data_IF_790261769657
#
_entry.id   IF_790261769657
#
_cell.length_a   1.000
_cell.length_b   1.000
_cell.length_c   1.000
_cell.angle_alpha   90.00
_cell.angle_beta   90.00
_cell.angle_gamma   90.00
#
_symmetry.space_group_name_H-M   'P 1'
#
loop_
_entity.id
_entity.type
_entity.pdbx_description
1 polymer ?
#
# COMPACT_ATOMS: atom_id res chain seq x y z
N UNK A 1 12.98 69.21 6.04
CA UNK A 1 12.00 70.35 6.03
C UNK A 1 11.20 69.40 5.26
N UNK A 2 9.43 69.63 6.25
CA UNK A 2 7.85 69.59 5.93
C UNK A 2 7.72 70.70 4.75
N UNK A 3 6.52 70.22 4.10
CA UNK A 3 5.13 70.25 4.93
C UNK A 3 4.25 69.23 4.65
N UNK A 4 2.79 69.03 4.63
CA UNK A 4 2.03 69.61 5.47
C UNK A 4 0.61 69.87 4.99
N UNK A 5 -0.13 69.55 5.60
CA UNK A 5 -2.06 70.47 5.28
C UNK A 5 -2.33 69.39 3.79
N UNK A 6 -3.76 68.79 4.24
CA UNK A 6 -4.75 68.80 5.69
C UNK A 6 -6.37 69.25 5.17
N UNK A 7 -7.30 68.37 6.03
CA UNK A 7 -8.71 68.72 6.01
C UNK A 7 -9.51 67.70 4.90
N UNK A 8 -10.37 66.89 5.22
CA UNK A 8 -11.64 66.42 6.45
C UNK A 8 -12.86 66.94 5.62
N UNK A 9 -13.89 66.48 5.66
CA UNK A 9 -14.99 65.47 6.34
C UNK A 9 -15.70 64.95 5.48
N UNK A 10 -16.78 63.96 6.04
CA UNK A 10 -18.00 63.73 5.82
C UNK A 10 -18.64 62.43 6.23
N UNK A 11 -19.40 62.94 7.35
CA UNK A 11 -20.24 61.22 8.35
C UNK A 11 -21.18 61.05 7.69
N UNK A 12 -21.92 60.18 7.52
CA UNK A 12 -22.81 59.49 7.09
C UNK A 12 -23.37 58.08 8.24
N UNK A 13 -24.39 58.31 9.41
CA UNK A 13 -24.85 57.57 9.71
C UNK A 13 -26.07 56.63 10.23
N UNK A 14 -26.56 55.33 9.44
CA UNK A 14 -27.63 55.13 8.77
C UNK A 14 -27.89 54.05 10.10
N UNK A 15 -29.12 53.97 10.98
CA UNK A 15 -29.97 52.93 12.31
C UNK A 15 -30.71 52.33 11.66
N UNK A 16 -30.61 51.15 11.86
CA UNK A 16 -31.16 49.95 12.22
C UNK A 16 -32.54 49.32 13.19
N UNK A 17 -33.72 49.60 12.75
CA UNK A 17 -34.73 49.31 13.81
C UNK A 17 -34.83 47.85 13.75
N UNK A 18 -34.90 47.28 15.43
CA UNK A 18 -35.98 46.22 15.67
C UNK A 18 -37.26 46.13 15.78
N UNK A 19 -37.60 44.86 15.47
CA UNK A 19 -39.16 44.94 15.52
C UNK A 19 -38.93 43.33 15.45
N UNK A 20 -39.84 42.76 16.76
CA UNK A 20 -40.02 41.47 16.89
C UNK A 20 -41.69 41.02 16.48
N UNK A 21 -41.87 40.21 15.64
CA UNK A 21 -43.36 39.27 16.30
C UNK A 21 -43.57 38.74 15.60
N UNK A 22 -44.44 37.32 15.98
CA UNK A 22 -45.21 36.13 15.45
C UNK A 22 -45.19 36.02 13.67
N UNK A 23 -44.87 34.22 13.58
CA UNK A 23 -45.59 33.03 14.49
C UNK A 23 -46.97 33.02 13.44
N UNK A 24 -46.35 31.53 12.82
CA UNK A 24 -47.41 30.74 12.38
C UNK A 24 -46.79 29.37 11.25
N UNK A 25 -46.83 28.54 12.26
CA UNK A 25 -46.48 26.87 12.03
C UNK A 25 -47.17 26.11 10.29
N UNK A 26 -46.21 24.98 9.85
CA UNK A 26 -46.47 24.47 8.95
C UNK A 26 -45.61 23.31 9.41
N UNK A 27 -46.45 21.98 9.00
CA UNK A 27 -46.34 20.84 9.47
C UNK A 27 -45.71 20.09 8.06
N UNK A 28 -44.30 19.65 8.63
CA UNK A 28 -43.78 18.94 7.17
C UNK A 28 -43.35 17.55 7.80
N UNK A 29 -43.64 16.54 7.47
CA UNK A 29 -43.35 15.28 7.62
C UNK A 29 -41.94 15.11 7.72
N UNK A 30 -41.21 14.39 8.29
CA UNK A 30 -39.82 13.56 8.14
C UNK A 30 -40.06 12.68 7.12
N UNK A 31 -39.18 12.78 6.17
CA UNK A 31 -38.77 12.11 4.87
C UNK A 31 -37.76 10.54 5.25
N UNK A 32 -38.36 9.22 5.09
CA UNK A 32 -37.56 8.44 5.46
C UNK A 32 -35.94 8.63 4.76
N UNK A 33 -35.21 8.92 5.60
CA UNK A 33 -33.74 8.83 5.33
C UNK A 33 -33.33 6.97 4.98
N UNK A 34 -33.01 7.16 3.18
CA UNK A 34 -32.62 6.15 3.12
C UNK A 34 -31.34 5.57 3.64
N UNK A 35 -31.92 4.78 4.15
CA UNK A 35 -31.04 3.57 4.86
C UNK A 35 -30.33 2.26 3.88
N UNK A 36 -29.78 3.11 2.83
CA UNK A 36 -29.08 1.77 1.96
C UNK A 36 -27.86 1.20 2.93
N UNK A 37 -27.64 0.09 3.16
CA UNK A 37 -27.15 -1.02 3.61
C UNK A 37 -25.94 -1.06 2.63
N UNK A 38 -24.84 -0.95 3.14
CA UNK A 38 -23.75 -0.99 1.74
C UNK A 38 -23.84 -2.71 1.41
N UNK A 39 -24.63 -3.07 0.40
CA UNK A 39 -24.51 -4.29 0.41
C UNK A 39 -22.87 -5.29 -0.15
N UNK A 40 -22.89 -6.23 0.49
CA UNK A 40 -21.66 -6.60 0.98
C UNK A 40 -21.74 -8.25 -0.29
N UNK A 41 -21.01 -7.16 -1.05
CA UNK A 41 -20.28 -7.93 -2.36
C UNK A 41 -19.00 -7.09 -3.15
N UNK A 42 -18.07 -8.00 -3.80
CA UNK A 42 -17.01 -7.63 -3.64
C UNK A 42 -17.01 -6.21 -5.39
N UNK A 43 -16.52 -5.33 -4.92
CA UNK A 43 -16.84 -4.03 -5.59
C UNK A 43 -15.92 -4.33 -6.97
N UNK A 44 -16.92 -4.48 -8.13
CA UNK A 44 -16.02 -4.70 -9.50
C UNK A 44 -15.61 -3.61 -9.94
N UNK A 45 -14.66 -3.55 -10.09
CA UNK A 45 -14.27 -1.79 -10.72
C UNK A 45 -14.49 -2.30 -12.01
N UNK A 46 -15.09 -1.74 -12.78
CA UNK A 46 -15.14 -1.36 -14.44
C UNK A 46 -14.87 -0.27 -14.97
N UNK A 47 -14.38 -0.85 -16.20
CA UNK A 47 -13.55 0.33 -17.28
C UNK A 47 -13.79 0.00 -18.51
N UNK A 48 -14.47 0.91 -19.70
CA UNK A 48 -14.26 0.70 -20.82
C UNK A 48 -13.07 0.93 -21.56
N UNK A 49 -12.38 -0.41 -22.27
CA UNK A 49 -11.06 0.10 -23.43
C UNK A 49 -11.43 -0.42 -24.84
N UNK A 50 -10.65 0.76 -25.44
CA UNK A 50 -11.03 0.79 -26.71
C UNK A 50 -9.84 0.70 -27.85
N UNK A 51 -8.42 0.78 -26.77
CA UNK A 51 -7.48 0.25 -27.34
C UNK A 51 -6.83 -1.15 -27.31
N UNK A 52 -7.74 -2.09 -26.98
CA UNK A 52 -7.24 -3.46 -27.10
C UNK A 52 -6.91 -3.87 -28.41
N UNK A 53 -5.63 -4.79 -28.21
CA UNK A 53 -4.83 -4.98 -29.75
C UNK A 53 -5.10 -6.71 -30.02
N UNK A 54 -5.19 -6.97 -31.11
CA UNK A 54 -5.03 -8.19 -31.07
C UNK A 54 -3.01 -8.55 -31.40
N UNK A 55 -2.73 -9.47 -30.86
CA UNK A 55 -1.46 -10.13 -31.72
C UNK A 55 -1.14 -11.21 -32.49
N UNK A 56 0.10 -11.62 -32.88
CA UNK A 56 -0.02 -12.55 -33.88
C UNK A 56 -0.63 -13.73 -33.95
N UNK A 57 -0.90 -13.99 -32.31
CA UNK A 57 -1.85 -15.47 -32.30
C UNK A 57 -3.25 -14.80 -32.33
N UNK A 58 -3.79 -14.17 -32.64
CA UNK A 58 -5.14 -13.47 -32.28
C UNK A 58 -5.75 -13.53 -31.52
N UNK A 59 -4.97 -13.56 -30.11
CA UNK A 59 -5.22 -13.01 -28.66
C UNK A 59 -5.43 -11.74 -28.15
N UNK A 60 -6.34 -11.34 -27.73
CA UNK A 60 -6.76 -9.65 -27.02
C UNK A 60 -5.62 -9.70 -25.79
N UNK A 61 -5.02 -8.23 -26.41
CA UNK A 61 -3.75 -8.18 -25.82
C UNK A 61 -4.78 -6.31 -25.01
N UNK A 62 -4.64 -6.26 -23.51
CA UNK A 62 -5.63 -4.98 -23.06
C UNK A 62 -4.36 -4.07 -22.65
N UNK A 63 -4.22 -2.89 -22.63
CA UNK A 63 -3.07 -2.00 -22.02
C UNK A 63 -2.89 -2.03 -20.60
N UNK A 64 -1.54 -2.24 -19.67
CA UNK A 64 -1.42 -2.49 -18.75
C UNK A 64 -1.83 -1.58 -17.54
N UNK A 65 -1.60 0.04 -18.16
CA UNK A 65 -1.85 0.79 -17.25
C UNK A 65 -3.12 1.22 -16.91
N UNK A 66 -4.23 1.31 -17.58
CA UNK A 66 -5.43 1.31 -17.39
C UNK A 66 -6.29 0.51 -16.25
N UNK A 67 -5.80 -0.95 -16.55
CA UNK A 67 -6.24 -1.90 -15.31
C UNK A 67 -5.63 -1.93 -13.97
N UNK A 68 -4.28 -1.61 -14.27
CA UNK A 68 -3.14 -1.07 -12.82
C UNK A 68 -4.23 0.43 -12.86
N UNK A 69 -4.53 1.04 -13.18
CA UNK A 69 -4.93 2.35 -12.55
C UNK A 69 -6.55 2.41 -12.29
N UNK A 70 -6.96 1.49 -12.52
CA UNK A 70 -8.35 1.27 -12.17
C UNK A 70 -8.62 0.33 -10.71
N UNK A 71 -7.34 -0.77 -10.33
CA UNK A 71 -7.50 -1.11 -8.91
C UNK A 71 -6.65 0.12 -8.63
N UNK A 72 -6.53 1.62 -8.58
CA UNK A 72 -5.97 2.21 -7.98
C UNK A 72 -4.16 2.14 -7.54
N UNK A 73 -4.05 1.20 -8.33
CA UNK A 73 -2.55 1.07 -7.97
C UNK A 73 -1.71 1.93 -8.94
N UNK A 74 -0.62 2.46 -8.75
CA UNK A 74 0.13 3.10 -9.88
C UNK A 74 1.63 1.89 -10.32
N UNK A 75 1.75 2.49 -11.69
CA UNK A 75 2.68 2.24 -12.35
C UNK A 75 3.74 2.64 -13.26
N UNK A 76 4.97 2.05 -12.70
CA UNK A 76 6.15 3.07 -12.88
C UNK A 76 7.23 1.75 -13.31
N UNK A 77 7.75 2.45 -14.70
CA UNK A 77 9.29 1.59 -15.24
C UNK A 77 10.04 2.07 -14.83
N UNK A 78 11.40 1.25 -14.16
CA UNK A 78 12.66 1.06 -13.72
C UNK A 78 13.03 1.53 -14.91
N UNK A 79 14.38 1.96 -14.66
CA UNK A 79 16.01 1.95 -15.98
C UNK A 79 16.08 0.53 -16.57
N UNK A 80 15.58 -0.14 -16.08
CA UNK A 80 15.92 -1.85 -16.56
C UNK A 80 14.84 -2.76 -17.12
N UNK A 81 14.12 -1.61 -17.33
CA UNK A 81 12.45 -1.73 -18.25
C UNK A 81 11.76 -2.85 -17.53
N UNK A 82 12.01 -2.93 -16.62
CA UNK A 82 10.83 -3.78 -15.25
C UNK A 82 9.51 -3.06 -14.77
N UNK A 83 8.55 -3.48 -14.98
CA UNK A 83 7.15 -2.45 -15.07
C UNK A 83 7.07 -3.30 -13.29
N UNK A 84 6.96 -1.75 -12.51
CA UNK A 84 7.02 -1.73 -11.07
C UNK A 84 5.31 -1.39 -10.85
N UNK A 85 4.31 -2.33 -10.61
CA UNK A 85 2.96 -2.20 -9.98
C UNK A 85 2.85 -1.97 -8.01
N UNK A 86 2.20 -1.36 -7.99
CA UNK A 86 1.62 -1.32 -6.59
C UNK A 86 1.07 0.28 -5.75
N UNK A 87 0.70 0.30 -4.36
CA UNK A 87 0.81 1.77 -3.84
C UNK A 87 1.99 2.29 -3.61
N UNK A 88 2.01 2.44 -2.16
CA UNK A 88 3.17 3.33 -1.75
C UNK A 88 5.08 2.31 -1.86
N UNK A 89 4.45 0.53 -1.53
CA UNK A 89 5.55 -0.28 -1.56
C UNK A 89 5.02 -1.27 -3.59
N UNK A 90 5.75 -1.46 -4.11
CA UNK A 90 5.59 -2.69 -5.17
C UNK A 90 5.60 -4.03 -4.61
N UNK A 91 4.34 -4.29 -5.43
CA UNK A 91 3.70 -5.42 -4.36
C UNK A 91 3.33 -6.33 -6.29
N UNK A 92 3.66 -5.91 -7.64
CA UNK A 92 4.20 -6.68 -9.15
C UNK A 92 4.84 -6.14 -9.42
N UNK A 93 5.88 -7.16 -9.90
CA UNK A 93 7.00 -6.55 -10.78
C UNK A 93 6.70 -7.90 -12.62
N UNK A 94 7.50 -7.41 -12.87
CA UNK A 94 7.08 -8.00 -14.66
C UNK A 94 8.38 -7.13 -15.54
N UNK A 95 8.55 -7.93 -16.68
CA UNK A 95 9.18 -7.26 -17.58
C UNK A 95 8.45 -7.67 -18.84
N UNK A 96 8.20 -6.74 -19.55
CA UNK A 96 8.11 -6.99 -21.44
C UNK A 96 9.18 -8.09 -21.70
N UNK A 97 8.50 -8.89 -22.30
CA UNK A 97 9.07 -10.36 -23.45
C UNK A 97 9.16 -11.66 -22.40
N UNK A 98 9.15 -11.42 -20.74
CA UNK A 98 9.41 -12.06 -19.88
C UNK A 98 7.92 -12.32 -19.24
N UNK A 99 7.96 -14.16 -19.06
CA UNK A 99 6.90 -14.75 -18.34
C UNK A 99 7.24 -14.59 -16.56
N UNK A 100 8.35 -14.82 -16.37
CA UNK A 100 8.74 -14.33 -15.01
C UNK A 100 8.05 -13.27 -14.19
N UNK A 101 7.37 -13.29 -13.61
CA UNK A 101 7.12 -12.37 -12.54
C UNK A 101 6.84 -12.15 -11.30
N UNK A 102 6.73 -11.20 -10.61
CA UNK A 102 6.54 -11.56 -9.09
C UNK A 102 4.99 -10.79 -8.85
N UNK A 103 4.17 -11.56 -7.99
CA UNK A 103 3.13 -11.16 -7.57
C UNK A 103 3.08 -11.04 -5.73
N UNK A 104 2.71 -9.82 -5.23
CA UNK A 104 3.07 -9.97 -3.70
C UNK A 104 4.03 -10.11 -3.00
N UNK A 105 5.18 -10.10 -4.14
CA UNK A 105 6.05 -10.17 -3.81
C UNK A 105 6.81 -11.75 -3.93
N UNK A 106 5.76 -12.46 -4.67
CA UNK A 106 6.41 -13.94 -4.49
C UNK A 106 6.61 -14.12 -5.84
N UNK A 107 7.70 -15.07 -6.76
CA UNK A 107 7.52 -15.10 -7.71
C UNK A 107 6.36 -15.81 -9.06
N UNK A 108 6.08 -15.67 -9.65
CA UNK A 108 5.06 -16.36 -10.40
C UNK A 108 5.46 -16.30 -12.02
N UNK A 109 5.30 -17.37 -12.69
CA UNK A 109 4.86 -17.29 -13.80
C UNK A 109 3.69 -17.09 -14.83
N UNK A 110 3.59 -15.91 -15.50
CA UNK A 110 2.70 -15.97 -16.43
C UNK A 110 2.66 -16.47 -17.64
N UNK A 111 1.21 -16.96 -18.00
CA UNK A 111 0.92 -17.59 -19.20
C UNK A 111 1.51 -17.15 -20.58
N UNK A 112 1.62 -15.84 -20.85
CA UNK A 112 1.91 -15.19 -21.80
C UNK A 112 2.81 -14.14 -21.12
N UNK A 113 3.85 -13.68 -21.90
CA UNK A 113 4.92 -13.03 -21.08
C UNK A 113 4.15 -11.12 -21.70
N UNK A 114 4.06 -10.31 -20.91
CA UNK A 114 3.91 -8.71 -21.05
C UNK A 114 4.24 -8.33 -22.76
N UNK A 115 3.40 -7.83 -23.49
CA UNK A 115 4.21 -7.27 -24.43
C UNK A 115 4.16 -5.59 -24.45
N UNK A 116 5.87 -5.22 -25.43
CA UNK A 116 5.49 -3.60 -25.27
C UNK A 116 5.54 -3.13 -27.20
N UNK A 117 4.53 -2.50 -26.77
CA UNK A 117 3.95 -2.45 -28.22
C UNK A 117 4.27 -0.49 -28.39
N UNK A 118 4.59 0.36 -29.28
CA UNK A 118 4.99 1.62 -29.49
C UNK A 118 4.75 2.39 -28.40
N UNK A 119 5.87 1.56 -27.36
CA UNK A 119 6.22 2.14 -25.43
C UNK A 119 5.17 2.14 -24.54
N UNK A 120 3.54 1.22 -25.35
CA UNK A 120 2.71 0.81 -24.72
C UNK A 120 3.04 -0.34 -24.11
N UNK A 121 2.53 -0.97 -22.67
CA UNK A 121 2.76 -2.34 -22.33
C UNK A 121 0.94 -3.03 -21.70
N UNK A 122 1.49 -3.84 -22.75
CA UNK A 122 0.21 -5.09 -22.89
C UNK A 122 0.13 -6.11 -22.31
N UNK A 123 -1.04 -6.88 -21.83
CA UNK A 123 -0.68 -8.22 -21.38
C UNK A 123 -2.65 -8.49 -21.38
N UNK A 124 -2.25 -9.92 -21.68
CA UNK A 124 -3.44 -10.79 -21.87
C UNK A 124 -4.56 -10.34 -20.54
N UNK A 125 -5.78 -10.91 -21.06
CA UNK A 125 -6.87 -10.80 -19.62
C UNK A 125 -6.16 -12.04 -18.73
N UNK A 126 -5.73 -12.90 -19.29
CA UNK A 126 -5.27 -14.20 -18.50
C UNK A 126 -3.95 -13.98 -17.59
N UNK A 127 -3.27 -13.47 -18.39
CA UNK A 127 -1.96 -12.60 -17.45
C UNK A 127 -2.02 -12.23 -16.26
N UNK A 128 -2.94 -10.99 -16.53
CA UNK A 128 -3.83 -10.11 -15.83
C UNK A 128 -4.19 -10.77 -14.89
N UNK A 129 -5.39 -11.62 -14.87
CA UNK A 129 -5.57 -12.49 -13.21
C UNK A 129 -4.40 -13.56 -13.03
N UNK A 130 -3.62 -13.75 -13.55
CA UNK A 130 -3.05 -14.51 -13.53
C UNK A 130 -1.90 -13.32 -11.86
N UNK A 131 -1.50 -12.47 -12.71
CA UNK A 131 -0.28 -11.11 -11.91
C UNK A 131 -1.04 -10.86 -10.51
N UNK A 132 -2.84 -10.42 -10.47
CA UNK A 132 -3.05 -9.45 -9.71
C UNK A 132 -4.27 -10.59 -9.21
N UNK A 133 -4.13 -12.02 -9.34
CA UNK A 133 -5.10 -12.67 -8.13
C UNK A 133 -6.06 -13.27 -8.25
N UNK A 134 -7.00 -12.04 -9.58
CA UNK A 134 -7.90 -11.57 -9.29
C UNK A 134 -8.65 -12.17 -10.90
N UNK A 135 -9.80 -11.82 -11.00
CA UNK A 135 -10.69 -12.11 -12.21
C UNK A 135 -10.69 -11.17 -13.01
N UNK A 136 -9.36 -10.86 -14.22
CA UNK A 136 -10.30 -9.95 -14.87
C UNK A 136 -10.63 -10.30 -16.60
N UNK A 137 -12.16 -9.84 -16.12
CA UNK A 137 -13.07 -10.08 -17.68
C UNK A 137 -12.93 -9.06 -18.63
N UNK A 138 -12.77 -9.29 -19.82
CA UNK A 138 -13.13 -8.60 -20.78
C UNK A 138 -14.24 -9.23 -21.60
N UNK A 139 -14.83 -7.47 -22.56
CA UNK A 139 -16.14 -7.90 -23.44
C UNK A 139 -15.97 -7.38 -24.68
N UNK A 140 -15.41 -8.24 -25.61
CA UNK A 140 -14.84 -7.73 -26.85
C UNK A 140 -16.00 -7.13 -27.45
N UNK A 141 -17.12 -6.92 -26.78
CA UNK A 141 -18.25 -6.52 -27.64
C UNK A 141 -18.10 -4.81 -27.40
N UNK A 142 -18.49 -4.69 -26.42
CA UNK A 142 -18.50 -3.67 -25.02
C UNK A 142 -16.95 -2.41 -25.05
N UNK A 143 -15.99 -3.52 -25.19
CA UNK A 143 -14.90 -3.23 -24.62
C UNK A 143 -15.01 -2.99 -23.19
N UNK A 144 -15.83 -3.70 -22.65
CA UNK A 144 -15.63 -3.26 -21.00
C UNK A 144 -14.60 -4.40 -20.03
N UNK A 145 -13.89 -3.72 -19.37
CA UNK A 145 -13.48 -4.91 -18.78
C UNK A 145 -13.85 -4.40 -17.11
N UNK A 146 -13.94 -5.87 -16.57
CA UNK A 146 -13.98 -5.94 -15.55
C UNK A 146 -12.87 -6.39 -14.24
N UNK A 147 -12.97 -5.96 -13.24
CA UNK A 147 -11.69 -6.78 -12.35
C UNK A 147 -12.39 -6.50 -11.17
N UNK A 148 -12.31 -7.47 -10.78
CA UNK A 148 -12.53 -8.17 -9.36
C UNK A 148 -11.48 -7.38 -8.44
N UNK A 149 -11.83 -6.87 -7.22
CA UNK A 149 -10.94 -6.78 -6.26
C UNK A 149 -9.68 -7.95 -5.96
N UNK A 150 -8.94 -7.69 -6.07
CA UNK A 150 -7.66 -8.80 -5.82
C UNK A 150 -8.02 -9.48 -4.42
N UNK A 151 -8.47 -10.58 -4.25
CA UNK A 151 -8.98 -11.22 -2.98
C UNK A 151 -7.22 -11.61 -2.44
N UNK A 152 -7.17 -10.15 -1.44
CA UNK A 152 -5.70 -10.35 -0.69
C UNK A 152 -5.41 -11.53 0.17
N UNK A 153 -6.45 -12.72 0.43
CA UNK A 153 -6.59 -13.96 1.32
C UNK A 153 -6.84 -15.02 0.95
N UNK A 154 -6.27 -16.41 1.14
CA UNK A 154 -7.01 -17.34 0.44
C UNK A 154 -5.73 -18.12 -0.42
N UNK A 155 -5.05 -18.63 -0.09
CA UNK A 155 -4.13 -19.40 -0.97
C UNK A 155 -5.35 -20.57 -1.67
N UNK A 156 -5.44 -20.58 -3.07
CA UNK A 156 -6.24 -21.91 -3.53
C UNK A 156 -6.71 -22.75 -2.93
N UNK A 157 -8.32 -22.59 -2.79
CA UNK A 157 -9.03 -23.39 -2.65
C UNK A 157 -10.33 -23.06 -3.25
N UNK A 158 -10.91 -23.36 -4.65
CA UNK A 158 -12.13 -24.00 -4.97
C UNK A 158 -12.36 -25.49 -4.86
N UNK A 159 -13.71 -26.31 -4.60
CA UNK A 159 -13.30 -27.27 -3.93
C UNK A 159 -13.75 -28.88 -5.05
N UNK A 160 -13.28 -29.73 -4.86
CA UNK A 160 -13.16 -30.96 -5.87
C UNK A 160 -13.07 -31.98 -4.89
N UNK A 161 -13.66 -33.00 -4.57
CA UNK A 161 -14.47 -33.74 -3.59
C UNK A 161 -13.89 -34.74 -2.66
N UNK A 162 -14.45 -34.57 -1.58
CA UNK A 162 -14.43 -35.92 -0.62
C UNK A 162 -13.94 -37.34 -1.29
N UNK A 163 -12.79 -37.39 -0.68
CA UNK A 163 -12.61 -39.49 -0.17
C UNK A 163 -11.47 -39.20 1.09
N UNK A 164 -11.68 -39.32 1.54
CA UNK A 164 -11.01 -40.23 3.01
C UNK A 164 -11.37 -41.60 2.79
N UNK A 165 -10.68 -43.29 2.83
CA UNK A 165 -10.19 -42.97 4.16
C UNK A 165 -8.81 -43.55 5.16
N UNK A 166 -8.56 -43.45 6.21
CA UNK A 166 -7.84 -43.91 7.42
C UNK A 166 -6.64 -44.65 6.87
N UNK A 167 -5.69 -44.33 7.39
CA UNK A 167 -4.43 -45.40 8.18
C UNK A 167 -3.13 -44.80 9.30
N UNK A 168 -3.87 -45.09 10.21
CA UNK A 168 -3.09 -45.18 11.50
C UNK A 168 -1.76 -45.76 11.69
N UNK A 169 -0.43 -45.31 11.94
CA UNK A 169 1.01 -45.80 12.63
C UNK A 169 1.71 -44.89 12.71
N UNK A 170 2.09 -44.74 14.38
CA UNK A 170 3.51 -43.90 15.03
C UNK A 170 4.56 -43.67 14.36
N UNK A 171 5.74 -42.93 14.80
CA UNK A 171 6.99 -42.82 15.84
C UNK A 171 8.33 -42.75 15.10
N UNK A 172 8.64 -41.91 15.68
CA UNK A 172 10.14 -41.71 15.75
C UNK A 172 10.70 -40.56 14.65
N UNK A 173 11.63 -40.50 15.00
CA UNK A 173 12.77 -39.03 15.26
C UNK A 173 13.50 -39.12 14.02
N UNK A 174 14.04 -37.43 13.69
CA UNK A 174 15.31 -37.23 13.28
C UNK A 174 15.14 -36.54 11.62
N UNK A 175 15.77 -35.18 11.51
CA UNK A 175 16.09 -34.88 10.35
C UNK A 175 15.74 -33.16 10.39
N UNK A 176 17.09 -33.29 11.04
CA UNK A 176 17.45 -31.52 10.72
C UNK A 176 17.63 -30.68 9.63
N UNK A 177 16.91 -30.08 9.09
CA UNK A 177 17.67 -28.71 8.53
C UNK A 177 16.66 -27.52 8.03
N UNK A 178 16.34 -26.57 8.53
CA UNK A 178 15.46 -25.26 7.63
C UNK A 178 15.28 -24.10 8.82
N UNK A 179 16.15 -22.96 9.46
CA UNK A 179 15.40 -21.97 9.04
C UNK A 179 14.38 -21.34 10.19
N UNK A 180 14.16 -22.07 11.53
CA UNK A 180 13.96 -21.11 12.69
C UNK A 180 14.66 -19.67 12.63
N UNK A 181 13.66 -18.60 12.50
CA UNK A 181 14.20 -17.31 12.66
C UNK A 181 14.40 -17.29 13.97
N UNK A 182 15.59 -17.26 14.90
CA UNK A 182 16.02 -16.90 16.17
C UNK A 182 15.20 -15.40 15.86
N UNK A 183 13.97 -14.85 17.03
CA UNK A 183 13.78 -13.99 17.56
C UNK A 183 14.93 -13.49 18.56
N UNK A 184 16.57 -12.83 18.12
CA UNK A 184 17.11 -12.44 18.68
C UNK A 184 16.51 -11.12 19.45
N UNK A 185 16.30 -10.37 20.92
CA UNK A 185 15.99 -9.49 21.36
C UNK A 185 17.62 -8.60 21.43
N UNK A 186 17.65 -7.73 20.26
CA UNK A 186 18.25 -6.96 20.33
C UNK A 186 18.45 -6.18 22.11
N UNK A 187 19.82 -6.31 22.46
CA UNK A 187 20.27 -5.87 23.56
C UNK A 187 20.13 -4.06 23.47
N UNK A 188 19.60 -3.60 24.64
CA UNK A 188 19.48 -2.27 24.42
C UNK A 188 20.78 -1.10 23.47
N UNK A 189 22.02 -2.07 23.30
CA UNK A 189 23.40 -1.33 22.99
C UNK A 189 22.87 -1.45 21.45
N UNK A 190 22.57 -2.48 21.03
CA UNK A 190 21.99 -3.07 19.23
C UNK A 190 20.70 -2.01 19.16
N UNK A 191 20.34 -1.98 19.88
CA UNK A 191 18.57 -1.42 19.47
C UNK A 191 19.03 0.12 19.35
N UNK A 192 20.23 0.66 20.11
CA UNK A 192 20.62 2.11 20.03
C UNK A 192 21.64 2.52 18.70
N UNK A 193 22.42 1.58 18.57
CA UNK A 193 22.89 1.17 17.60
C UNK A 193 22.22 0.57 15.69
N UNK A 194 21.15 0.54 15.69
CA UNK A 194 20.08 -0.15 15.14
C UNK A 194 19.22 1.48 14.12
N UNK A 195 19.14 2.43 15.63
CA UNK A 195 18.69 3.72 14.94
C UNK A 195 19.55 4.00 14.94
N UNK A 196 20.97 4.88 15.78
CA UNK A 196 22.00 4.96 14.64
C UNK A 196 22.08 5.05 13.22
N UNK A 197 22.25 4.00 12.69
CA UNK A 197 22.57 3.39 11.04
C UNK A 197 21.35 3.62 10.74
N UNK A 198 19.84 3.67 11.06
CA UNK A 198 19.07 4.59 10.71
C UNK A 198 19.51 5.27 10.32
N UNK A 199 19.03 6.64 10.99
CA UNK A 199 19.65 8.26 11.03
C UNK A 199 21.01 8.40 10.16
N UNK A 200 21.52 8.02 9.95
CA UNK A 200 22.55 7.81 8.80
C UNK A 200 22.02 8.18 7.21
N UNK A 201 20.85 7.67 7.12
CA UNK A 201 20.11 7.60 5.66
C UNK A 201 19.22 9.15 5.68
N UNK A 202 18.84 9.72 7.01
CA UNK A 202 18.07 11.07 7.00
C UNK A 202 18.58 12.13 5.23
N UNK A 203 17.21 12.33 5.14
CA UNK A 203 17.47 12.97 3.29
C UNK A 203 17.36 12.13 2.17
N UNK A 204 17.87 10.62 2.81
CA UNK A 204 17.90 9.75 1.19
C UNK A 204 16.24 9.83 0.51
N UNK A 205 16.30 9.92 -0.72
CA UNK A 205 15.11 10.51 -1.42
C UNK A 205 13.98 9.21 -1.16
N UNK A 206 12.91 9.27 -1.54
CA UNK A 206 11.71 8.25 -1.81
C UNK A 206 11.41 8.32 -2.90
N UNK A 207 11.41 7.03 -3.15
CA UNK A 207 11.35 5.82 -4.99
C UNK A 207 10.54 5.23 -4.31
N UNK A 208 9.38 4.73 -4.93
CA UNK A 208 8.30 3.72 -5.38
C UNK A 208 9.06 2.53 -5.69
N UNK A 209 9.40 1.40 -5.24
CA UNK A 209 9.79 0.46 -5.67
C UNK A 209 11.42 0.02 -5.72
N UNK A 210 12.42 1.25 -4.58
CA UNK A 210 13.41 1.22 -4.99
C UNK A 210 13.85 0.05 -5.08
N UNK A 211 15.00 -0.46 -5.79
CA UNK A 211 15.88 -1.20 -5.80
C UNK A 211 16.74 -1.36 -4.59
N UNK A 212 17.57 -2.26 -4.32
CA UNK A 212 18.30 -1.82 -2.97
C UNK A 212 18.96 -1.04 -3.20
N UNK A 213 19.45 -0.41 -1.68
CA UNK A 213 20.24 1.13 -1.70
C UNK A 213 21.18 1.09 -2.39
N UNK A 214 21.98 0.03 -2.24
CA UNK A 214 23.50 0.04 -2.83
C UNK A 214 23.44 0.19 -4.43
N UNK A 215 22.15 0.22 -5.13
CA UNK A 215 22.21 -0.03 -6.54
C UNK A 215 21.43 1.47 -6.85
N UNK A 216 20.26 1.88 -5.91
CA UNK A 216 19.12 3.37 -6.07
C UNK A 216 19.94 4.56 -6.03
N UNK A 217 20.70 3.81 -4.20
CA UNK A 217 20.50 5.18 -3.44
C UNK A 217 18.85 6.10 -3.33
N UNK A 218 17.92 5.36 -2.98
CA UNK A 218 16.96 5.75 -2.56
C UNK A 218 16.26 4.71 -1.74
N UNK A 219 15.43 5.01 -1.25
CA UNK A 219 14.29 4.03 -0.36
C UNK A 219 12.42 4.02 -0.82
N UNK A 220 11.54 3.08 -0.62
CA UNK A 220 10.74 3.40 -0.23
C UNK A 220 10.34 2.58 0.97
N UNK A 221 9.18 2.75 2.16
CA UNK A 221 9.06 2.56 3.33
C UNK A 221 9.40 1.20 3.83
N UNK A 222 9.25 0.25 3.19
CA UNK A 222 9.87 -1.17 3.41
C UNK A 222 11.01 -2.12 2.83
N UNK A 223 11.21 -0.89 1.81
CA UNK A 223 13.29 -1.29 1.34
C UNK A 223 13.79 -0.48 2.66
N UNK A 224 13.23 0.62 3.14
CA UNK A 224 14.38 1.20 4.15
C UNK A 224 14.57 0.06 5.44
N UNK A 225 13.65 -0.28 6.21
CA UNK A 225 12.86 -1.39 7.18
C UNK A 225 14.12 -2.42 6.68
N UNK A 226 13.66 -3.01 5.54
CA UNK A 226 14.91 -4.16 5.22
C UNK A 226 16.10 -3.97 5.15
N UNK A 227 16.47 -2.64 4.57
CA UNK A 227 18.28 -2.13 4.03
C UNK A 227 18.97 -2.28 5.96
N UNK A 228 17.94 -1.70 6.68
CA UNK A 228 18.56 -1.13 7.84
C UNK A 228 18.82 -2.66 9.37
N UNK A 229 17.21 -3.26 8.77
CA UNK A 229 17.49 -4.84 9.90
C UNK A 229 18.38 -5.91 9.32
N UNK A 230 19.08 -5.75 7.90
CA UNK A 230 19.49 -6.82 7.55
C UNK A 230 21.38 -6.39 7.47
N UNK A 231 21.62 -5.08 8.16
CA UNK A 231 22.83 -4.76 8.87
C UNK A 231 22.70 -5.33 9.97
N UNK A 232 21.45 -6.44 10.78
CA UNK A 232 21.49 -6.56 11.95
C UNK A 232 21.23 -8.01 12.18
N UNK A 233 21.40 -8.14 10.93
CA UNK A 233 21.31 -10.14 10.90
C UNK A 233 19.48 -10.50 10.59
N UNK A 234 19.00 -9.63 10.72
CA UNK A 234 17.14 -10.06 10.53
C UNK A 234 17.12 -9.43 8.80
N UNK A 235 16.43 -10.64 8.70
CA UNK A 235 15.81 -10.46 6.93
C UNK A 235 14.60 -10.35 6.95
N UNK A 236 13.83 -9.14 6.71
CA UNK A 236 12.70 -9.03 6.14
C UNK A 236 12.08 -8.90 5.00
N UNK A 237 10.65 -9.36 5.07
CA UNK A 237 10.34 -9.10 2.88
C UNK A 237 10.09 -8.01 2.82
N UNK A 238 9.31 -8.12 1.15
CA UNK A 238 9.84 -7.29 0.66
C UNK A 238 8.41 -5.99 0.89
N UNK A 239 7.91 -6.02 1.52
CA UNK A 239 6.22 -5.84 1.52
C UNK A 239 5.95 -5.43 2.83
N UNK A 240 5.27 -3.59 3.23
CA UNK A 240 5.32 -3.95 4.84
C UNK A 240 4.59 -4.81 5.32
N UNK A 241 3.27 -4.94 4.30
CA UNK A 241 2.34 -6.09 5.21
C UNK A 241 2.96 -7.62 5.27
N UNK A 242 3.81 -8.00 4.83
CA UNK A 242 4.92 -9.23 4.85
C UNK A 242 5.55 -9.18 6.46
N UNK A 243 5.92 -7.40 6.29
CA UNK A 243 6.47 -7.52 7.78
C UNK A 243 5.85 -7.11 8.92
N UNK A 244 4.81 -6.95 8.67
CA UNK A 244 3.82 -7.24 9.57
C UNK A 244 3.73 -8.97 10.06
N UNK A 245 3.99 -9.81 9.68
CA UNK A 245 3.79 -11.41 9.73
C UNK A 245 5.23 -11.49 10.07
N UNK A 246 6.26 -10.55 11.09
CA UNK A 246 7.63 -10.93 11.20
C UNK A 246 7.68 -10.42 12.85
N UNK A 247 7.46 -10.91 13.74
CA UNK A 247 8.10 -10.84 15.23
C UNK A 247 6.39 -11.06 16.16
N UNK A 248 6.33 -10.43 16.94
CA UNK A 248 5.73 -9.99 18.05
C UNK A 248 4.87 -8.83 18.29
N UNK A 249 3.45 -8.86 18.73
CA UNK A 249 2.60 -7.39 18.50
C UNK A 249 2.97 -7.01 19.88
N UNK A 250 3.25 -5.57 19.82
CA UNK A 250 3.97 -4.61 21.22
C UNK A 250 2.87 -3.61 21.56
N UNK A 251 2.77 -3.60 22.53
CA UNK A 251 1.71 -2.24 23.19
C UNK A 251 2.48 -0.86 23.08
N UNK A 252 1.57 -0.04 22.75
CA UNK A 252 2.00 1.13 22.87
C UNK A 252 2.86 1.70 23.77
N UNK A 253 2.72 1.33 25.16
CA UNK A 253 3.71 1.83 26.58
C UNK A 253 4.78 0.83 26.55
N UNK A 254 4.84 -0.34 25.71
CA UNK A 254 6.07 -1.29 25.81
C UNK A 254 6.87 -0.89 24.53
N UNK A 255 7.06 -0.19 23.71
CA UNK A 255 7.15 0.33 22.32
C UNK A 255 9.16 0.61 22.99
N UNK A 256 9.98 0.01 22.64
CA UNK A 256 11.50 0.18 22.29
C UNK A 256 11.80 0.18 21.21
N UNK A 257 13.16 1.51 21.02
CA UNK A 257 13.76 1.48 19.87
C UNK A 257 14.22 0.89 19.13
N UNK A 258 13.81 0.53 17.86
CA UNK A 258 13.86 -0.68 16.98
C UNK A 258 12.65 -1.42 16.74
N UNK A 259 11.43 -1.43 17.48
CA UNK A 259 10.22 -1.76 17.15
C UNK A 259 9.96 -0.87 15.52
N UNK A 260 9.07 -2.26 14.87
CA UNK A 260 8.46 -1.32 13.66
C UNK A 260 7.06 -1.11 14.40
N UNK A 261 6.84 -0.29 13.45
CA UNK A 261 5.48 0.78 13.19
C UNK A 261 5.06 0.51 12.04
N UNK A 262 3.42 -0.11 11.81
CA UNK A 262 2.31 -0.06 10.95
C UNK A 262 1.95 1.36 10.65
N UNK A 263 1.23 1.43 10.05
CA UNK A 263 0.35 2.23 9.79
C UNK A 263 -0.63 1.94 8.26
N UNK A 264 -1.82 2.04 8.19
CA UNK A 264 -2.81 2.40 7.17
C UNK A 264 -2.45 3.75 5.78
N UNK A 265 -2.87 3.06 5.40
CA UNK A 265 -3.19 4.74 4.30
C UNK A 265 -5.02 4.80 3.54
N UNK A 266 -5.62 5.73 4.59
CA UNK A 266 -7.19 5.43 3.96
C UNK A 266 -7.59 5.43 3.10
N UNK A 267 -8.24 4.71 2.62
CA UNK A 267 -8.82 5.08 1.19
C UNK A 267 -8.31 4.07 0.39
N UNK A 268 -6.94 3.37 0.68
CA UNK A 268 -6.04 2.12 -0.17
C UNK A 268 -6.57 0.64 -0.11
N UNK A 269 -7.53 0.18 0.66
CA UNK A 269 -7.79 -1.00 0.45
C UNK A 269 -8.94 -1.17 1.13
N UNK A 270 -9.54 -2.76 1.11
CA UNK A 270 -10.94 -2.59 1.14
C UNK A 270 -11.54 -2.49 2.50
N UNK A 271 -10.18 -2.45 3.46
CA UNK A 271 -10.32 -2.23 4.77
C UNK A 271 -9.07 -1.44 5.07
N UNK A 272 -9.27 -0.12 6.10
CA UNK A 272 -8.13 0.48 6.53
C UNK A 272 -7.68 -0.08 7.28
N UNK A 273 -7.80 -1.34 7.99
CA UNK A 273 -6.76 -2.33 8.90
C UNK A 273 -5.89 -3.24 7.99
N UNK A 274 -5.14 -2.65 6.47
CA UNK A 274 -4.27 -3.64 6.16
C UNK A 274 -2.65 -2.62 6.48
N UNK A 275 -2.28 -2.92 6.54
CA UNK A 275 -0.36 -2.09 6.86
C UNK A 275 0.31 -1.56 5.22
N UNK A 276 -0.13 -0.52 5.46
CA UNK A 276 0.29 0.37 4.08
C UNK A 276 1.94 1.11 4.14
N UNK A 277 2.15 0.93 5.68
CA UNK A 277 3.08 2.12 5.57
C UNK A 277 4.03 1.23 6.98
N UNK A 278 5.65 1.33 6.82
CA UNK A 278 6.53 0.76 8.20
C UNK A 278 7.42 2.38 8.13
N UNK A 279 7.69 2.06 9.37
CA UNK A 279 8.80 3.35 9.88
C UNK A 279 9.24 2.46 10.93
N UNK A 280 10.06 3.10 11.86
CA UNK A 280 11.03 1.83 12.88
C UNK A 280 10.86 2.66 13.70
N UNK A 281 10.03 2.68 15.26
CA UNK A 281 10.52 3.64 16.55
C UNK A 281 11.84 3.71 16.79
N UNK A 282 12.30 5.23 17.14
CA UNK A 282 13.48 5.98 17.57
C UNK A 282 13.74 6.46 19.10
N UNK A 283 12.35 5.85 19.62
CA UNK A 283 11.95 6.31 21.02
C UNK A 283 11.18 8.00 21.40
N UNK A 284 11.08 7.95 21.73
CA UNK A 284 10.75 9.36 22.84
C UNK A 284 8.98 9.95 22.07
N UNK A 285 8.21 8.86 21.09
CA UNK A 285 7.23 8.98 20.69
C UNK A 285 7.10 9.27 19.04
N UNK A 286 8.91 9.18 19.14
CA UNK A 286 8.87 9.12 17.36
C UNK A 286 9.40 8.11 16.59
N UNK A 287 9.11 8.42 15.46
CA UNK A 287 9.71 7.31 14.02
C UNK A 287 10.45 7.71 13.21
N UNK A 288 11.58 6.81 12.47
CA UNK A 288 12.24 7.38 11.10
C UNK A 288 11.46 6.37 10.46
N UNK A 289 11.00 6.67 8.80
CA UNK A 289 10.48 6.74 8.24
C UNK A 289 10.76 7.11 6.62
N UNK A 290 10.68 6.80 5.29
CA UNK A 290 10.76 7.44 4.39
C UNK A 290 9.45 7.61 3.44
N UNK A 291 9.28 8.72 3.66
CA UNK A 291 8.08 9.20 2.73
C UNK A 291 8.32 10.46 1.90
N UNK A 292 7.69 10.82 0.43
CA UNK A 292 7.89 11.83 0.04
C UNK A 292 8.89 12.88 -0.36
N UNK A 293 8.87 13.81 -0.26
CA UNK A 293 10.45 14.72 0.34
C UNK A 293 10.15 15.24 1.38
N UNK A 294 11.26 14.86 2.43
CA UNK A 294 12.75 14.85 1.94
C UNK A 294 13.33 13.28 1.63
N UNK A 295 12.26 12.45 1.94
CA UNK A 295 12.90 10.75 1.83
C UNK A 295 12.21 10.30 3.07
N UNK A 296 13.61 9.76 3.52
CA UNK A 296 13.82 9.51 4.89
C UNK A 296 13.63 10.51 6.23
N UNK A 297 12.89 10.74 7.28
CA UNK A 297 12.45 11.40 7.86
C UNK A 297 12.62 11.08 9.13
N UNK A 298 12.67 11.88 10.71
CA UNK A 298 11.31 11.24 11.34
C UNK A 298 10.49 12.31 11.80
N UNK A 299 9.38 11.51 12.25
CA UNK A 299 7.74 11.26 12.37
C UNK A 299 7.49 11.47 13.44
N UNK A 300 6.22 12.30 14.50
CA UNK A 300 5.68 12.24 16.01
C UNK A 300 4.76 10.95 15.44
N UNK A 301 4.66 10.33 16.24
CA UNK A 301 4.07 9.10 16.46
C UNK A 301 2.41 9.36 17.05
N UNK A 302 2.38 10.62 18.12
CA UNK A 302 1.35 10.55 18.83
C UNK A 302 0.52 11.68 18.05
N UNK A 303 0.84 12.77 16.96
CA UNK A 303 0.39 14.13 16.55
C UNK A 303 0.74 14.06 15.29
N UNK A 304 -0.60 15.06 14.87
CA UNK A 304 -0.55 15.48 13.37
C UNK A 304 -1.31 14.08 12.64
N UNK A 305 -0.86 13.54 11.39
CA UNK A 305 -1.23 12.63 10.20
C UNK A 305 -1.28 11.62 11.07
N UNK A 306 -0.08 11.05 11.36
CA UNK A 306 0.42 9.75 11.99
C UNK A 306 -0.21 9.27 12.76
N UNK A 307 -1.07 10.11 13.75
CA UNK A 307 -1.52 9.25 14.91
C UNK A 307 -3.24 9.08 14.70
N UNK A 308 -3.27 9.21 13.51
CA UNK A 308 -4.63 9.11 13.08
C UNK A 308 -4.79 7.76 11.75
N UNK A 309 -3.79 7.26 11.70
CA UNK A 309 -3.26 5.96 10.61
C UNK A 309 -2.49 4.91 11.18
N UNK A 310 -2.14 5.53 12.42
CA UNK A 310 -1.39 4.17 13.38
C UNK A 310 -2.19 2.88 13.35
N UNK A 311 -1.76 1.97 13.03
CA UNK A 311 -2.99 -0.08 13.22
C UNK A 311 -1.55 -0.36 14.19
N UNK A 312 -0.68 -0.70 14.38
CA UNK A 312 -0.23 -1.45 14.79
C UNK A 312 1.47 -1.46 15.11
N UNK A 313 2.45 -2.08 16.13
CA UNK A 313 3.19 -2.20 16.31
C UNK A 313 3.68 -3.61 16.76
N UNK A 314 5.21 -3.87 16.28
CA UNK A 314 5.28 -5.53 16.14
C UNK A 314 7.03 -5.24 16.35
N UNK A 315 7.77 -6.06 17.31
CA UNK A 315 9.16 -6.49 17.41
C UNK A 315 9.40 -7.61 16.70
N UNK A 316 10.75 -7.42 16.32
CA UNK A 316 10.64 -8.30 15.12
C UNK A 316 12.47 -8.80 15.93
N UNK A 317 12.52 -8.37 17.00
CA UNK A 317 14.32 -8.18 17.84
C UNK A 317 13.65 -8.74 19.31
#
# INVERSE_FOLDING_TARGET
MKPMYGFAAGCLVAAVSLSAAAGCGNTRSAEPVPTTSPGTGPVIQSYTERSSIRDGSGQTLLPLKPAVRSLGYRMEESQSGEVLIGYTDVMFRLKPGDTSAQSMGEPLTLPQPPERLEGIVYMTPESMSRLFRTVVGWDPKSGEIAIDTPTEGEGSSSPLPSGSPSGNAGGTSAGSDSGTIRIQSLSSSEADELVAYAKQFLGVPYHFGAEPYDVSHRFDCSSFTQHVFKKFGVSLPRLARDQDNRGTRVQRSDLKPGDLIFFTVPGRFESDAVPGHVGIYIGSGQFIHTWGDPGVQISKLDSGYWSNVVLHMQRVI
#
